data_IF_455424410171
#
_entry.id   IF_455424410171
#
_cell.length_a   1.000
_cell.length_b   1.000
_cell.length_c   1.000
_cell.angle_alpha   90.00
_cell.angle_beta   90.00
_cell.angle_gamma   90.00
#
_symmetry.space_group_name_H-M   'P 1'
#
loop_
_entity.id
_entity.type
_entity.pdbx_description
1 polymer ?
#
# COMPACT_ATOMS: atom_id res chain seq x y z
N UNK A 1 46.47 -9.26 66.78
CA UNK A 1 46.81 -8.00 65.67
C UNK A 1 45.55 -8.17 64.53
N UNK A 2 44.49 -8.01 64.06
CA UNK A 2 43.68 -7.92 62.77
C UNK A 2 42.81 -7.22 63.43
N UNK A 3 42.65 -5.95 62.81
CA UNK A 3 40.92 -5.26 62.64
C UNK A 3 40.88 -4.56 61.18
N UNK A 4 39.88 -5.43 60.14
CA UNK A 4 38.86 -4.80 59.09
C UNK A 4 38.26 -3.53 60.00
N UNK A 5 38.91 -2.87 58.89
CA UNK A 5 37.92 -1.24 58.60
C UNK A 5 36.73 -1.48 57.63
N UNK A 6 35.35 -1.00 58.32
CA UNK A 6 34.57 -0.99 57.38
C UNK A 6 34.27 -0.22 56.67
N UNK A 7 33.46 -0.38 55.24
CA UNK A 7 33.03 -0.03 54.40
C UNK A 7 31.32 0.26 54.52
N UNK A 8 30.90 1.14 54.41
CA UNK A 8 29.91 1.35 54.92
C UNK A 8 29.00 1.16 52.94
N UNK A 9 27.81 0.26 52.82
CA UNK A 9 26.67 0.17 51.84
C UNK A 9 26.55 1.40 51.29
N UNK A 10 26.55 1.72 50.05
CA UNK A 10 26.19 2.76 49.32
C UNK A 10 24.54 2.37 48.67
N UNK A 11 23.34 2.97 48.88
CA UNK A 11 21.64 3.20 48.71
C UNK A 11 22.20 2.31 47.00
N UNK A 12 21.44 1.38 46.91
CA UNK A 12 20.56 0.65 44.99
C UNK A 12 19.33 2.00 45.23
N UNK A 13 19.73 3.15 44.20
CA UNK A 13 18.86 3.44 43.11
C UNK A 13 18.90 2.79 41.76
N UNK A 14 17.62 1.64 41.76
CA UNK A 14 16.59 2.77 41.78
C UNK A 14 15.74 2.40 40.09
N UNK A 15 15.07 1.05 39.99
CA UNK A 15 15.10 0.59 38.70
C UNK A 15 14.07 1.92 38.22
N UNK A 16 14.13 2.09 36.73
CA UNK A 16 13.66 2.80 36.11
C UNK A 16 11.77 2.06 36.30
N UNK A 17 11.05 2.61 36.84
CA UNK A 17 9.39 2.30 36.59
C UNK A 17 9.10 2.63 35.61
N UNK A 18 8.39 1.11 35.25
CA UNK A 18 7.21 1.51 34.08
C UNK A 18 6.12 2.00 34.10
N UNK A 19 6.34 3.17 34.12
CA UNK A 19 4.29 4.11 34.33
C UNK A 19 3.75 3.38 33.07
N UNK A 20 2.79 2.75 33.36
CA UNK A 20 1.48 2.30 32.49
C UNK A 20 1.13 3.75 32.14
N UNK A 21 0.81 3.93 30.94
CA UNK A 21 1.02 5.11 30.14
C UNK A 21 -0.97 4.75 30.04
N UNK A 22 -1.66 4.28 31.24
CA UNK A 22 -3.03 3.94 30.83
C UNK A 22 -4.00 5.17 31.48
N UNK A 23 -3.69 6.71 31.21
CA UNK A 23 -4.28 7.94 30.77
C UNK A 23 -4.32 8.12 29.45
N UNK A 24 -5.53 7.42 28.89
CA UNK A 24 -6.04 8.14 27.16
C UNK A 24 -6.57 8.91 27.93
N UNK A 25 -6.20 10.05 27.69
CA UNK A 25 -7.30 11.26 27.35
C UNK A 25 -8.50 11.47 26.31
N UNK A 26 -9.56 11.90 26.89
CA UNK A 26 -10.63 11.56 26.74
C UNK A 26 -10.93 12.82 25.54
N UNK A 27 -10.20 13.12 24.47
CA UNK A 27 -10.12 13.66 23.34
C UNK A 27 -9.82 13.25 22.17
N UNK A 28 -10.49 12.50 21.73
CA UNK A 28 -10.97 11.81 20.04
C UNK A 28 -10.86 12.90 19.47
N UNK A 29 -10.51 13.84 18.98
CA UNK A 29 -10.85 14.90 17.73
C UNK A 29 -11.43 13.83 16.87
N UNK A 30 -12.32 14.03 16.50
CA UNK A 30 -13.60 13.34 15.36
C UNK A 30 -12.78 13.40 14.22
N UNK A 31 -12.56 12.26 13.62
CA UNK A 31 -12.13 12.24 12.28
C UNK A 31 -12.05 13.36 12.03
N UNK A 32 -11.36 14.40 10.84
CA UNK A 32 -11.32 15.37 10.22
C UNK A 32 -11.90 15.15 8.78
N UNK A 33 -13.27 15.35 8.63
CA UNK A 33 -13.98 14.86 7.19
C UNK A 33 -13.07 15.49 6.17
N UNK A 34 -12.51 14.67 5.73
CA UNK A 34 -11.60 15.21 4.48
C UNK A 34 -11.84 15.41 3.43
N UNK A 35 -12.33 16.86 3.38
CA UNK A 35 -13.22 17.94 2.51
C UNK A 35 -12.96 17.26 1.36
N UNK A 36 -13.52 16.49 0.71
CA UNK A 36 -13.39 15.70 -0.69
C UNK A 36 -14.48 17.04 -1.47
N UNK A 37 -13.18 18.23 -2.25
CA UNK A 37 -13.24 18.73 -3.27
C UNK A 37 -14.10 18.70 -4.16
N UNK A 38 -13.64 17.03 -4.72
CA UNK A 38 -14.50 17.01 -6.14
C UNK A 38 -15.98 16.84 -6.20
N UNK A 39 -16.45 16.72 -5.10
CA UNK A 39 -18.22 17.00 -4.77
C UNK A 39 -18.90 18.09 -5.29
N UNK A 40 -17.70 19.13 -5.08
CA UNK A 40 -18.23 20.68 -5.40
C UNK A 40 -17.96 20.98 -6.52
N UNK A 41 -19.03 20.92 -7.76
CA UNK A 41 -19.26 21.30 -9.11
C UNK A 41 -19.07 22.67 -9.64
N UNK A 42 -18.68 23.64 -8.43
CA UNK A 42 -18.29 25.07 -8.42
C UNK A 42 -17.23 25.66 -7.96
N UNK A 43 -16.39 24.52 -7.49
CA UNK A 43 -14.89 23.97 -6.90
C UNK A 43 -13.76 24.57 -8.20
N UNK A 44 -13.19 25.68 -7.45
CA UNK A 44 -11.76 26.38 -9.11
C UNK A 44 -11.09 24.30 -9.19
N UNK A 45 -10.93 23.49 -8.54
CA UNK A 45 -10.23 22.25 -9.11
C UNK A 45 -11.09 21.82 -9.74
N UNK A 46 -12.38 21.40 -9.64
CA UNK A 46 -13.20 21.16 -10.30
C UNK A 46 -13.16 21.57 -12.07
N UNK A 47 -13.54 22.63 -11.94
CA UNK A 47 -13.72 23.73 -13.37
C UNK A 47 -12.15 23.64 -13.69
N UNK A 48 -11.12 23.34 -13.36
CA UNK A 48 -9.48 22.98 -13.96
C UNK A 48 -9.62 21.59 -14.23
N UNK A 49 -9.73 20.76 -13.35
CA UNK A 49 -9.69 19.09 -14.09
C UNK A 49 -10.83 18.91 -15.26
N UNK A 50 -12.07 19.41 -15.14
CA UNK A 50 -12.78 18.90 -16.52
C UNK A 50 -12.28 19.71 -17.67
N UNK A 51 -11.71 20.84 -17.53
CA UNK A 51 -10.91 21.41 -18.52
C UNK A 51 -9.90 20.58 -19.49
N UNK A 52 -9.09 19.73 -18.18
CA UNK A 52 -8.01 18.74 -18.92
C UNK A 52 -8.58 17.79 -19.43
N UNK A 53 -9.73 17.25 -19.11
CA UNK A 53 -10.19 15.94 -19.41
C UNK A 53 -10.46 15.68 -21.09
N UNK A 54 -10.73 16.72 -21.98
CA UNK A 54 -10.75 16.13 -23.16
C UNK A 54 -9.23 16.53 -23.96
N UNK A 55 -8.34 16.92 -22.64
CA UNK A 55 -6.58 16.05 -23.44
C UNK A 55 -6.51 15.54 -22.94
N UNK A 56 -6.75 14.16 -21.87
CA UNK A 56 -6.45 13.02 -21.33
C UNK A 56 -6.64 12.44 -22.22
N UNK A 57 -8.16 13.00 -22.74
CA UNK A 57 -8.42 11.48 -23.18
C UNK A 57 -8.17 11.84 -24.79
N UNK A 58 -7.84 12.70 -25.62
CA UNK A 58 -6.90 12.79 -26.95
C UNK A 58 -5.31 11.94 -26.69
N UNK A 59 -4.98 12.48 -25.49
CA UNK A 59 -3.59 11.78 -25.10
C UNK A 59 -3.97 10.15 -24.96
N UNK A 60 -5.04 9.80 -24.61
CA UNK A 60 -4.93 8.41 -24.92
C UNK A 60 -5.50 7.82 -26.15
N UNK A 61 -5.65 8.56 -26.73
CA UNK A 61 -5.91 8.33 -28.48
C UNK A 61 -4.93 8.29 -29.09
N UNK A 62 -3.55 8.96 -28.60
CA UNK A 62 -2.49 9.36 -30.04
C UNK A 62 -1.84 8.10 -29.38
N UNK A 63 -1.78 7.50 -28.30
CA UNK A 63 -0.99 5.93 -27.81
C UNK A 63 -0.85 4.96 -28.72
N UNK A 64 -1.62 4.91 -29.74
CA UNK A 64 -2.45 3.96 -30.41
C UNK A 64 -1.18 2.84 -31.12
N UNK A 65 0.01 3.82 -31.74
CA UNK A 65 1.46 3.34 -32.09
C UNK A 65 2.46 2.62 -31.08
N UNK A 66 1.77 3.56 -29.59
CA UNK A 66 2.79 2.87 -28.83
C UNK A 66 2.28 1.50 -28.45
N UNK A 67 1.12 1.23 -28.77
CA UNK A 67 0.23 0.13 -27.77
C UNK A 67 0.71 -1.12 -28.64
N UNK A 68 0.40 -0.42 -29.95
CA UNK A 68 1.06 -1.23 -31.27
C UNK A 68 2.26 -2.52 -30.82
N UNK A 69 2.88 -1.43 -30.73
CA UNK A 69 4.62 -1.73 -30.47
C UNK A 69 4.62 -2.91 -29.45
N UNK A 70 3.81 -2.13 -27.95
CA UNK A 70 3.79 -3.01 -26.71
C UNK A 70 3.36 -4.41 -27.19
N UNK A 71 2.07 -4.37 -27.57
CA UNK A 71 1.41 -5.60 -28.32
C UNK A 71 2.54 -6.39 -29.00
N UNK A 72 3.28 -6.45 -30.08
CA UNK A 72 4.71 -6.43 -30.84
C UNK A 72 5.61 -7.18 -30.11
N UNK A 73 5.93 -6.54 -28.52
CA UNK A 73 7.49 -7.04 -27.96
C UNK A 73 6.60 -7.71 -26.90
N UNK A 74 5.45 -8.14 -27.14
CA UNK A 74 5.20 -9.38 -25.67
C UNK A 74 5.00 -10.39 -26.87
N UNK A 75 4.82 -10.24 -27.94
CA UNK A 75 4.56 -11.47 -28.81
C UNK A 75 6.10 -12.10 -29.15
N UNK A 76 6.68 -11.22 -29.33
CA UNK A 76 8.48 -11.36 -29.13
C UNK A 76 8.86 -11.94 -27.76
N UNK A 77 8.22 -12.00 -27.40
CA UNK A 77 8.40 -12.09 -25.80
C UNK A 77 8.02 -13.71 -25.23
N UNK A 78 6.67 -14.11 -26.03
CA UNK A 78 6.02 -14.96 -25.66
C UNK A 78 6.48 -15.98 -26.62
N UNK A 79 7.13 -15.65 -27.92
CA UNK A 79 7.48 -16.60 -29.37
C UNK A 79 6.11 -16.65 -29.79
N UNK A 80 5.20 -15.97 -29.78
CA UNK A 80 3.86 -16.18 -30.84
C UNK A 80 3.67 -15.51 -32.24
N UNK A 81 3.52 -16.22 -33.07
CA UNK A 81 3.95 -15.96 -34.36
C UNK A 81 2.70 -14.48 -34.96
N UNK A 82 3.46 -13.60 -35.19
CA UNK A 82 2.51 -12.15 -35.63
C UNK A 82 2.58 -12.18 -37.13
N UNK A 83 1.92 -11.29 -37.95
CA UNK A 83 1.71 -10.92 -39.05
C UNK A 83 3.47 -9.63 -39.48
N UNK A 84 3.57 -9.26 -37.92
CA UNK A 84 4.96 -8.57 -38.82
C UNK A 84 6.51 -9.66 -38.89
N UNK A 85 6.35 -11.06 -38.44
CA UNK A 85 6.93 -12.36 -38.76
C UNK A 85 7.38 -12.21 -39.75
N UNK A 86 7.76 -11.21 -40.72
CA UNK A 86 8.39 -11.43 -41.98
C UNK A 86 10.08 -12.28 -42.19
N UNK A 87 10.24 -13.72 -41.97
CA UNK A 87 11.24 -14.45 -42.44
C UNK A 87 10.87 -15.47 -43.38
N UNK A 88 11.47 -15.32 -44.57
CA UNK A 88 11.23 -15.77 -45.86
C UNK A 88 12.22 -17.36 -45.89
N UNK A 89 11.04 -18.08 -45.03
CA UNK A 89 11.78 -19.40 -44.70
C UNK A 89 10.85 -20.65 -44.11
N UNK A 90 11.16 -21.67 -44.04
CA UNK A 90 10.48 -22.50 -43.18
C UNK A 90 9.62 -22.68 -41.95
N UNK A 91 10.18 -21.93 -41.54
CA UNK A 91 9.77 -21.54 -40.00
C UNK A 91 9.35 -20.47 -39.43
N UNK A 92 8.40 -19.56 -39.32
CA UNK A 92 7.75 -18.72 -38.68
C UNK A 92 7.83 -18.75 -36.89
N UNK A 93 8.58 -18.63 -36.20
CA UNK A 93 8.71 -18.41 -35.33
C UNK A 93 9.91 -17.36 -34.47
N UNK A 94 9.37 -16.66 -34.02
CA UNK A 94 10.31 -15.80 -32.99
C UNK A 94 11.25 -16.85 -31.78
N UNK A 95 13.01 -16.24 -31.78
CA UNK A 95 13.72 -17.16 -31.50
C UNK A 95 13.57 -16.68 -30.25
N UNK A 96 13.53 -17.82 -28.90
CA UNK A 96 13.34 -17.99 -27.58
C UNK A 96 14.06 -17.53 -26.64
N UNK A 97 15.47 -17.54 -27.50
CA UNK A 97 16.77 -16.23 -26.58
C UNK A 97 16.12 -14.99 -25.81
N UNK A 98 15.44 -14.64 -26.64
CA UNK A 98 14.78 -12.80 -25.83
C UNK A 98 14.03 -13.46 -24.87
N UNK A 99 12.88 -14.42 -24.67
CA UNK A 99 12.26 -14.83 -23.07
C UNK A 99 13.57 -15.20 -22.84
N UNK A 100 14.83 -16.31 -22.78
CA UNK A 100 15.48 -16.62 -21.47
C UNK A 100 16.45 -15.53 -20.99
N UNK A 101 16.94 -14.63 -21.63
CA UNK A 101 18.19 -13.49 -21.65
C UNK A 101 16.90 -12.65 -20.39
N UNK A 102 15.68 -11.87 -21.26
CA UNK A 102 14.69 -11.02 -20.31
C UNK A 102 14.60 -11.48 -18.93
N UNK A 103 14.66 -12.94 -18.73
CA UNK A 103 13.97 -14.46 -17.59
C UNK A 103 15.25 -14.20 -16.53
N UNK A 104 16.55 -14.43 -17.08
CA UNK A 104 17.86 -14.10 -16.50
C UNK A 104 18.12 -13.18 -16.11
N UNK A 105 17.76 -12.00 -16.48
CA UNK A 105 18.21 -10.43 -16.35
C UNK A 105 17.14 -10.17 -15.12
N UNK A 106 15.81 -10.28 -15.33
CA UNK A 106 14.73 -10.03 -14.11
C UNK A 106 15.12 -11.51 -12.91
N UNK A 107 15.35 -12.21 -12.97
CA UNK A 107 16.32 -13.42 -11.53
C UNK A 107 17.49 -12.77 -11.35
N UNK A 108 18.19 -12.20 -12.17
CA UNK A 108 19.54 -11.57 -11.38
C UNK A 108 18.96 -10.46 -10.69
N UNK A 109 18.67 -9.44 -11.14
CA UNK A 109 18.31 -7.81 -10.79
C UNK A 109 17.24 -8.31 -8.96
N UNK A 110 16.41 -9.10 -9.69
CA UNK A 110 15.63 -9.33 -8.19
C UNK A 110 16.80 -10.26 -7.00
N UNK A 111 17.82 -10.92 -7.12
CA UNK A 111 18.21 -11.13 -5.98
C UNK A 111 19.03 -10.35 -5.55
N UNK A 112 19.27 -9.24 -6.41
CA UNK A 112 20.42 -7.91 -5.69
C UNK A 112 19.41 -7.10 -4.78
N UNK A 113 18.04 -6.53 -5.53
CA UNK A 113 17.32 -6.40 -4.59
C UNK A 113 16.78 -6.88 -3.64
N UNK A 114 16.52 -7.71 -3.52
CA UNK A 114 16.11 -8.68 -2.26
C UNK A 114 17.03 -10.17 -1.64
N UNK A 115 18.14 -9.36 -1.47
CA UNK A 115 19.11 -10.43 -0.89
C UNK A 115 18.05 -11.52 0.27
N UNK A 116 18.61 -12.44 0.31
CA UNK A 116 18.29 -13.30 1.48
C UNK A 116 18.53 -13.75 2.63
N UNK A 117 19.78 -12.54 2.82
CA UNK A 117 20.65 -12.80 4.42
C UNK A 117 20.90 -11.37 4.59
N UNK A 118 20.61 -10.16 4.32
CA UNK A 118 21.10 -8.99 4.19
C UNK A 118 19.72 -7.92 4.91
N UNK A 119 19.62 -7.13 5.19
CA UNK A 119 18.77 -6.14 5.20
C UNK A 119 18.62 -5.33 3.95
N UNK A 120 17.19 -4.93 3.23
CA UNK A 120 17.37 -4.01 2.08
C UNK A 120 17.07 -3.18 1.83
N UNK A 121 17.41 -2.18 2.63
CA UNK A 121 17.25 -1.02 2.88
C UNK A 121 19.01 -0.57 3.90
N UNK A 122 19.47 0.41 3.50
CA UNK A 122 20.56 1.25 4.17
C UNK A 122 19.88 2.57 3.49
N UNK A 123 20.00 3.17 5.08
CA UNK A 123 19.95 4.69 4.73
C UNK A 123 20.78 5.17 5.98
N UNK A 124 21.22 6.46 6.17
CA UNK A 124 21.96 7.28 6.73
C UNK A 124 21.31 8.44 6.83
N UNK A 125 21.33 8.93 8.53
CA UNK A 125 20.63 9.85 8.21
C UNK A 125 21.73 11.35 8.22
N UNK A 126 20.94 12.06 7.81
CA UNK A 126 21.81 13.17 7.72
C UNK A 126 23.20 13.61 8.91
N UNK A 127 22.44 13.66 10.30
CA UNK A 127 23.36 13.61 11.71
C UNK A 127 24.59 12.51 11.26
N UNK A 128 24.68 11.70 10.46
CA UNK A 128 25.47 10.61 10.62
C UNK A 128 25.50 9.61 11.54
N UNK A 129 24.19 9.36 12.31
CA UNK A 129 23.43 8.34 12.69
C UNK A 129 22.46 7.46 12.01
N UNK A 130 22.72 6.22 12.50
CA UNK A 130 21.48 5.24 11.48
C UNK A 130 20.09 5.47 12.36
N UNK A 131 19.28 5.72 11.55
CA UNK A 131 18.21 5.94 11.65
C UNK A 131 16.84 4.07 11.99
N UNK A 132 17.55 3.70 12.50
CA UNK A 132 17.34 2.31 13.09
C UNK A 132 15.94 1.99 13.10
N UNK A 133 14.77 2.56 13.83
CA UNK A 133 13.69 2.70 13.84
C UNK A 133 12.61 2.83 12.25
N UNK A 134 13.31 4.22 11.68
CA UNK A 134 13.01 3.92 10.04
C UNK A 134 12.98 2.67 9.43
N UNK A 135 14.32 1.76 9.52
CA UNK A 135 14.83 0.97 8.93
C UNK A 135 13.87 -0.13 9.29
N UNK A 136 13.80 -0.43 10.75
CA UNK A 136 13.12 -1.27 10.91
C UNK A 136 11.54 -1.42 10.40
N UNK A 137 10.90 0.14 10.01
CA UNK A 137 9.92 0.39 9.51
C UNK A 137 9.38 0.00 8.27
N UNK A 138 10.31 0.40 7.08
CA UNK A 138 10.73 0.17 6.21
C UNK A 138 10.64 -1.74 5.61
N UNK A 139 11.63 -2.23 6.66
CA UNK A 139 11.39 -3.80 6.39
C UNK A 139 10.44 -4.24 6.56
N UNK A 140 9.52 -3.63 7.85
CA UNK A 140 8.22 -4.08 7.95
C UNK A 140 7.75 -4.06 6.66
N UNK A 141 7.35 -2.99 6.17
CA UNK A 141 6.29 -2.59 4.60
C UNK A 141 6.80 -3.75 3.39
N UNK A 142 8.25 -3.90 3.35
CA UNK A 142 8.64 -4.06 2.36
C UNK A 142 8.62 -5.64 2.56
N UNK A 143 8.25 -6.78 3.70
CA UNK A 143 7.49 -7.76 4.20
C UNK A 143 6.02 -7.96 4.15
N UNK A 144 5.43 -7.10 4.66
CA UNK A 144 3.68 -6.89 4.29
C UNK A 144 3.19 -6.75 3.13
N UNK A 145 3.68 -5.89 2.43
CA UNK A 145 3.73 -5.26 1.11
C UNK A 145 3.48 -6.75 -0.13
N UNK A 146 4.57 -7.32 0.16
CA UNK A 146 5.19 -8.43 -0.65
C UNK A 146 5.69 -7.76 -1.88
N UNK A 147 6.24 -6.96 -1.44
CA UNK A 147 6.84 -5.68 -2.87
C UNK A 147 7.83 -7.09 -3.47
N UNK A 148 8.38 -8.11 -3.02
CA UNK A 148 9.33 -8.82 -3.86
C UNK A 148 8.72 -9.38 -5.07
N UNK A 149 6.94 -9.57 -4.86
CA UNK A 149 6.68 -10.17 -5.73
C UNK A 149 6.02 -9.16 -7.03
N UNK A 150 5.95 -8.43 -6.50
CA UNK A 150 5.42 -7.00 -7.26
C UNK A 150 6.96 -6.74 -8.06
N UNK A 151 8.05 -6.54 -7.40
CA UNK A 151 8.74 -6.12 -8.62
C UNK A 151 9.36 -7.53 -9.19
N UNK A 152 8.95 -8.62 -9.27
CA UNK A 152 9.21 -9.17 -10.26
C UNK A 152 8.63 -9.39 -11.32
N UNK A 153 7.33 -9.17 -11.17
CA UNK A 153 6.30 -8.47 -12.18
C UNK A 153 6.72 -7.39 -13.15
N UNK A 154 7.42 -6.30 -12.32
CA UNK A 154 7.95 -5.16 -12.75
C UNK A 154 8.76 -5.24 -13.47
N UNK A 155 10.00 -5.89 -13.38
CA UNK A 155 11.23 -6.74 -13.81
C UNK A 155 10.97 -6.97 -15.37
N UNK A 156 9.98 -7.87 -14.64
CA UNK A 156 9.80 -8.81 -16.69
C UNK A 156 8.64 -7.64 -17.54
N UNK A 157 7.51 -6.86 -16.97
CA UNK A 157 6.88 -5.85 -18.34
C UNK A 157 7.73 -5.14 -18.08
N UNK A 158 8.95 -4.28 -17.59
CA UNK A 158 9.38 -2.99 -17.73
C UNK A 158 10.56 -3.99 -18.96
N UNK A 159 11.36 -5.00 -18.84
CA UNK A 159 12.09 -5.28 -19.66
C UNK A 159 11.50 -5.44 -21.14
N UNK A 160 10.78 -6.06 -21.27
CA UNK A 160 9.68 -6.33 -22.50
C UNK A 160 9.05 -5.04 -22.68
N UNK A 161 8.58 -4.16 -22.04
CA UNK A 161 8.05 -2.52 -22.27
C UNK A 161 8.66 -1.28 -22.68
N UNK A 162 9.98 -1.59 -21.83
CA UNK A 162 10.83 -0.41 -21.75
C UNK A 162 10.58 0.28 -21.00
N UNK A 163 9.51 0.18 -19.73
CA UNK A 163 9.15 1.15 -18.78
C UNK A 163 8.86 0.67 -17.85
N UNK A 164 8.96 0.93 -16.02
CA UNK A 164 9.05 0.04 -15.11
C UNK A 164 7.90 0.87 -14.27
N UNK A 165 6.96 0.56 -14.27
CA UNK A 165 5.89 1.28 -13.77
C UNK A 165 5.62 0.57 -12.24
N UNK A 166 5.07 1.30 -11.19
CA UNK A 166 4.87 1.31 -9.94
C UNK A 166 4.09 2.15 -9.12
N UNK A 167 2.99 1.63 -9.12
CA UNK A 167 2.16 2.53 -8.24
C UNK A 167 1.99 2.57 -6.16
N UNK A 168 2.26 3.29 -5.70
CA UNK A 168 1.82 3.03 -4.21
C UNK A 168 1.02 4.68 -3.75
N UNK A 169 -0.02 4.15 -2.64
CA UNK A 169 -0.80 4.27 -1.99
C UNK A 169 -0.80 3.77 -0.57
N UNK A 170 -1.21 4.79 0.21
CA UNK A 170 -1.44 4.67 1.67
C UNK A 170 -2.86 4.05 1.72
N UNK A 171 -2.99 2.59 1.68
CA UNK A 171 -4.23 2.29 2.49
C UNK A 171 -4.70 2.03 4.26
N UNK A 172 -5.93 2.11 4.61
CA UNK A 172 -6.38 1.97 5.44
C UNK A 172 -7.09 1.20 5.49
N UNK A 173 -7.38 -0.33 6.75
CA UNK A 173 -7.56 -1.66 6.41
C UNK A 173 -8.39 -1.59 8.15
N UNK A 174 -9.93 -1.64 8.49
CA UNK A 174 -10.29 -1.49 9.68
C UNK A 174 -10.58 -3.31 9.56
N UNK A 175 -10.18 -3.85 10.40
CA UNK A 175 -10.82 -5.34 11.06
C UNK A 175 -11.36 -5.48 12.39
N UNK A 176 -12.83 -5.71 12.31
CA UNK A 176 -13.43 -5.94 13.10
C UNK A 176 -13.22 -7.27 14.36
N UNK A 177 -12.76 -7.97 14.84
CA UNK A 177 -12.37 -8.63 15.78
C UNK A 177 -13.31 -8.18 16.96
N UNK A 178 -14.20 -9.79 17.17
CA UNK A 178 -15.05 -9.66 18.26
C UNK A 178 -14.81 -10.87 19.21
N UNK A 179 -13.75 -10.59 19.98
CA UNK A 179 -13.38 -11.70 21.08
C UNK A 179 -14.08 -11.23 22.43
N UNK A 180 -14.25 -12.48 22.66
CA UNK A 180 -14.90 -13.18 24.32
C UNK A 180 -14.16 -12.47 25.22
N UNK A 181 -13.63 -11.78 26.55
CA UNK A 181 -12.90 -11.53 27.18
C UNK A 181 -13.74 -11.62 28.49
N UNK A 182 -13.06 -12.64 29.12
CA UNK A 182 -13.90 -13.15 30.50
C UNK A 182 -13.38 -12.21 31.60
N UNK A 183 -14.14 -11.21 32.06
CA UNK A 183 -14.01 -10.21 33.09
C UNK A 183 -14.85 -11.02 34.37
N UNK A 184 -14.69 -10.75 35.81
CA UNK A 184 -15.32 -10.74 36.83
C UNK A 184 -16.40 -9.43 36.57
N UNK A 185 -17.52 -9.66 37.45
CA UNK A 185 -18.96 -9.57 37.29
C UNK A 185 -18.56 -7.82 37.48
N UNK A 186 -19.29 -6.62 37.32
CA UNK A 186 -19.11 -5.13 37.50
C UNK A 186 -19.96 -5.16 38.38
N UNK A 187 -19.54 -5.04 39.63
CA UNK A 187 -20.50 -4.86 41.10
C UNK A 187 -21.12 -3.86 40.75
N UNK A 188 -22.34 -3.22 40.32
CA UNK A 188 -23.13 -2.37 40.34
C UNK A 188 -23.81 -1.65 41.53
N UNK A 189 -23.56 -0.83 42.21
CA UNK A 189 -23.72 -0.54 43.47
C UNK A 189 -24.67 0.64 42.84
N UNK A 190 -25.72 0.24 42.93
CA UNK A 190 -26.91 1.50 42.75
C UNK A 190 -27.24 1.13 44.74
N UNK A 191 -27.26 2.36 44.85
CA UNK A 191 -27.37 2.89 46.21
C UNK A 191 -28.94 2.35 46.87
N UNK A 192 -28.38 1.17 47.59
CA UNK A 192 -29.63 1.29 48.89
C UNK A 192 -30.76 -0.16 48.36
N UNK A 193 -30.14 -0.79 47.58
CA UNK A 193 -30.72 -2.14 47.68
C UNK A 193 -30.01 -3.38 47.99
N UNK A 194 -30.22 -5.10 48.42
CA UNK A 194 -29.72 -5.50 48.71
C UNK A 194 -28.81 -6.19 47.75
N UNK A 195 -27.45 -6.47 48.56
CA UNK A 195 -26.59 -6.98 47.35
C UNK A 195 -27.19 -8.26 47.65
N UNK A 196 -28.04 -9.18 46.41
CA UNK A 196 -27.61 -10.33 45.73
C UNK A 196 -26.00 -10.67 45.37
N UNK A 197 -25.09 -11.34 46.33
CA UNK A 197 -24.01 -11.65 45.90
C UNK A 197 -23.80 -13.24 45.22
N UNK A 198 -24.16 -13.05 43.84
CA UNK A 198 -24.25 -14.34 43.11
C UNK A 198 -22.64 -14.21 43.00
N UNK A 199 -22.33 -15.82 42.73
CA UNK A 199 -20.98 -16.39 43.57
C UNK A 199 -19.67 -15.81 42.42
N UNK A 200 -18.99 -15.21 43.02
CA UNK A 200 -17.42 -14.58 42.87
C UNK A 200 -16.82 -15.80 41.91
N UNK A 201 -17.46 -16.66 41.35
CA UNK A 201 -16.81 -17.60 40.13
C UNK A 201 -17.55 -18.12 38.94
N UNK A 202 -18.35 -17.33 39.38
CA UNK A 202 -19.41 -16.79 37.65
C UNK A 202 -18.50 -15.93 36.71
N UNK A 203 -17.58 -16.69 36.26
CA UNK A 203 -17.14 -15.42 35.70
C UNK A 203 -18.26 -15.05 33.81
N UNK A 204 -18.43 -13.64 33.55
CA UNK A 204 -19.70 -13.66 32.64
C UNK A 204 -18.68 -13.70 31.60
N UNK A 205 -18.90 -14.50 30.48
CA UNK A 205 -18.63 -14.20 29.32
C UNK A 205 -19.07 -12.49 28.07
N UNK A 206 -17.86 -11.66 28.60
CA UNK A 206 -18.77 -10.12 27.86
C UNK A 206 -17.46 -10.21 26.30
N UNK A 207 -18.73 -10.31 25.15
CA UNK A 207 -18.36 -9.90 23.77
C UNK A 207 -17.69 -8.61 23.77
N UNK A 208 -16.09 -8.49 23.56
CA UNK A 208 -15.90 -7.00 23.18
C UNK A 208 -15.53 -6.79 21.52
N UNK A 209 -15.99 -6.11 21.08
CA UNK A 209 -15.53 -6.11 19.35
C UNK A 209 -14.20 -4.99 19.71
N UNK A 210 -13.67 -4.91 19.44
CA UNK A 210 -11.79 -4.31 19.30
C UNK A 210 -11.74 -3.90 17.47
N UNK A 211 -12.04 -2.48 17.50
CA UNK A 211 -11.36 -2.11 15.91
C UNK A 211 -10.00 -2.17 15.72
N UNK A 212 -9.44 -2.75 15.16
CA UNK A 212 -7.94 -2.70 14.61
C UNK A 212 -7.95 -1.98 13.11
N UNK A 213 -7.13 -0.84 13.56
CA UNK A 213 -6.86 -0.08 12.57
C UNK A 213 -5.48 -0.57 12.46
N UNK A 214 -5.87 -0.97 10.70
CA UNK A 214 -4.13 -1.25 10.15
C UNK A 214 -4.31 -0.26 9.28
N UNK A 215 -2.81 0.22 9.29
CA UNK A 215 -2.29 1.22 8.08
C UNK A 215 -1.13 0.77 7.52
N UNK A 216 -0.86 1.44 5.93
CA UNK A 216 0.37 0.94 5.36
C UNK A 216 0.45 1.55 3.86
N UNK A 217 1.37 1.26 3.41
CA UNK A 217 1.59 1.48 2.45
C UNK A 217 0.76 0.34 1.35
N UNK A 218 0.29 0.71 0.28
CA UNK A 218 0.00 -0.22 -0.97
C UNK A 218 0.61 -0.43 -1.96
N UNK A 219 1.43 -1.01 -3.01
CA UNK A 219 2.14 -1.24 -3.75
C UNK A 219 1.72 -2.59 -4.53
N UNK A 220 1.41 -1.94 -5.84
CA UNK A 220 0.56 -2.23 -7.28
C UNK A 220 1.02 -1.87 -8.25
N UNK A 221 1.64 -3.08 -9.30
CA UNK A 221 2.08 -2.50 -10.56
C UNK A 221 0.80 -2.55 -11.19
N UNK A 222 0.95 -1.69 -12.36
CA UNK A 222 0.12 -1.39 -13.51
C UNK A 222 0.91 -1.53 -14.98
N UNK A 223 0.21 -1.69 -16.31
CA UNK A 223 0.60 -2.51 -17.49
C UNK A 223 0.88 -0.51 -17.76
N UNK A 224 1.78 -0.45 -18.94
CA UNK A 224 2.18 0.98 -19.48
C UNK A 224 1.59 1.70 -20.36
N UNK A 225 0.56 0.56 -20.94
CA UNK A 225 -0.52 1.00 -21.55
C UNK A 225 -1.96 1.78 -20.82
N UNK A 226 -2.16 2.04 -19.52
CA UNK A 226 -2.71 2.67 -18.66
C UNK A 226 -2.00 4.04 -18.21
N UNK A 227 -0.65 3.74 -18.28
CA UNK A 227 -0.56 5.42 -18.03
C UNK A 227 -0.16 6.02 -18.69
N UNK A 228 -0.21 7.85 -18.94
CA UNK A 228 -0.42 8.66 -19.58
C UNK A 228 0.24 9.65 -19.04
N UNK A 229 1.71 10.34 -19.68
CA UNK A 229 2.42 11.58 -18.90
C UNK A 229 1.80 12.78 -19.84
N UNK A 230 1.55 13.56 -19.25
CA UNK A 230 1.53 15.30 -19.84
C UNK A 230 2.66 16.04 -19.56
N UNK A 231 3.26 17.02 -20.17
CA UNK A 231 3.91 16.86 -22.06
C UNK A 231 3.88 15.58 -22.06
N UNK A 232 4.20 14.52 -23.08
CA UNK A 232 5.11 13.31 -23.36
C UNK A 232 6.44 13.32 -23.31
N UNK A 233 6.87 14.68 -23.48
CA UNK A 233 8.43 14.96 -23.53
C UNK A 233 8.73 14.89 -22.23
N UNK A 234 8.13 15.01 -20.61
CA UNK A 234 8.80 15.22 -19.54
C UNK A 234 9.28 13.74 -19.14
N UNK A 235 10.54 14.35 -18.58
CA UNK A 235 11.38 12.66 -18.21
C UNK A 235 11.34 13.03 -16.39
N UNK A 236 10.74 13.58 -16.33
CA UNK A 236 10.58 13.65 -14.61
C UNK A 236 8.91 13.32 -14.41
N UNK A 237 8.79 12.60 -13.91
CA UNK A 237 6.92 12.86 -13.31
C UNK A 237 6.51 13.87 -12.53
N UNK A 238 7.55 14.35 -11.67
CA UNK A 238 7.48 15.49 -11.03
C UNK A 238 6.96 17.10 -11.80
N UNK A 239 7.64 16.83 -12.80
CA UNK A 239 7.68 17.98 -13.48
C UNK A 239 6.20 17.87 -14.50
N UNK A 240 6.00 17.01 -15.02
CA UNK A 240 4.52 16.58 -15.72
C UNK A 240 3.19 17.64 -15.11
N UNK A 241 2.63 17.93 -16.17
CA UNK A 241 1.31 18.75 -15.88
C UNK A 241 0.20 18.08 -15.53
N UNK A 242 0.66 16.64 -16.17
CA UNK A 242 -0.92 15.75 -15.77
C UNK A 242 -0.16 14.42 -15.93
N UNK A 243 -0.52 13.78 -14.81
CA UNK A 243 -0.37 11.62 -14.77
C UNK A 243 -1.42 11.42 -14.68
N UNK A 244 -1.94 10.49 -15.69
CA UNK A 244 -3.02 9.53 -15.40
C UNK A 244 -2.85 8.18 -15.32
N UNK A 245 -3.34 7.63 -14.55
CA UNK A 245 -3.64 6.00 -14.26
C UNK A 245 -4.76 5.60 -14.93
N UNK A 246 -5.27 4.77 -15.68
CA UNK A 246 -6.63 4.11 -16.21
C UNK A 246 -6.46 2.71 -14.96
N UNK A 247 -7.72 2.81 -14.59
CA UNK A 247 -7.78 1.36 -13.77
C UNK A 247 -8.42 0.28 -13.99
N UNK A 248 -8.28 -0.53 -14.26
CA UNK A 248 -8.78 -2.23 -14.74
C UNK A 248 -9.27 -2.32 -13.91
N UNK A 249 -10.51 -2.35 -13.26
CA UNK A 249 -11.43 -2.78 -12.03
C UNK A 249 -12.41 -4.10 -12.46
N UNK A 250 -13.03 -4.44 -11.44
CA UNK A 250 -14.06 -5.86 -11.54
C UNK A 250 -15.43 -4.63 -10.58
N UNK A 251 -16.10 -4.65 -11.25
CA UNK A 251 -17.65 -4.09 -10.80
C UNK A 251 -17.65 -4.18 -9.35
N UNK A 252 -16.98 -4.94 -8.67
CA UNK A 252 -17.44 -5.75 -7.36
C UNK A 252 -16.63 -4.54 -6.64
N UNK A 253 -15.55 -4.16 -7.31
CA UNK A 253 -13.79 -3.75 -6.60
C UNK A 253 -14.48 -1.75 -6.66
N UNK A 254 -15.28 -2.05 -8.14
CA UNK A 254 -15.48 -0.21 -8.01
C UNK A 254 -16.43 0.51 -7.13
N UNK A 255 -17.72 -0.63 -6.62
CA UNK A 255 -18.99 -0.55 -5.76
C UNK A 255 -17.66 -0.57 -4.15
N UNK A 256 -17.10 -1.31 -4.36
CA UNK A 256 -16.38 -1.40 -2.97
C UNK A 256 -15.48 0.31 -2.57
N UNK A 257 -14.94 0.43 -3.84
CA UNK A 257 -14.39 2.21 -3.57
C UNK A 257 -15.41 2.62 -3.57
N UNK A 258 -16.64 3.18 -4.28
CA UNK A 258 -17.54 3.76 -4.12
C UNK A 258 -18.18 3.74 -2.65
N UNK A 259 -18.54 2.77 -2.02
CA UNK A 259 -18.94 2.35 -0.57
C UNK A 259 -18.04 3.22 0.35
N UNK A 260 -16.20 2.79 -0.15
CA UNK A 260 -14.95 3.13 0.66
C UNK A 260 -15.27 5.46 0.57
N UNK A 261 -16.11 6.14 -0.25
CA UNK A 261 -16.09 7.38 -0.56
C UNK A 261 -15.26 7.45 -1.69
N UNK A 262 -14.46 6.91 -2.50
CA UNK A 262 -13.10 6.91 -3.04
C UNK A 262 -13.25 7.31 -4.28
N UNK A 263 -14.48 6.59 -4.90
CA UNK A 263 -14.65 7.16 -6.10
C UNK A 263 -16.17 7.77 -5.83
N UNK A 264 -16.64 8.57 -6.80
CA UNK A 264 -18.00 9.55 -7.12
C UNK A 264 -18.40 8.88 -8.44
N UNK A 265 -19.90 8.36 -8.10
CA UNK A 265 -20.17 8.37 -9.20
C UNK A 265 -21.36 9.49 -9.20
N UNK A 266 -21.77 10.08 -10.38
CA UNK A 266 -22.20 11.01 -10.96
C UNK A 266 -23.95 10.85 -11.14
N UNK A 267 -24.70 11.54 -10.49
CA UNK A 267 -25.99 10.94 -9.92
C UNK A 267 -26.97 10.12 -11.17
N UNK A 268 -26.29 10.52 -11.79
CA UNK A 268 -27.37 10.18 -13.17
C UNK A 268 -27.26 8.09 -13.61
N UNK A 269 -26.06 7.76 -12.69
CA UNK A 269 -25.71 6.40 -13.35
C UNK A 269 -26.28 5.33 -11.99
N UNK A 270 -26.98 5.69 -10.95
CA UNK A 270 -26.99 4.42 -10.14
C UNK A 270 -28.26 3.40 -10.52
N UNK A 271 -28.85 3.46 -11.65
CA UNK A 271 -29.49 2.74 -12.08
C UNK A 271 -29.35 1.51 -13.04
N UNK A 272 -28.05 1.70 -13.23
CA UNK A 272 -27.12 0.84 -14.42
C UNK A 272 -26.15 -0.35 -13.71
N UNK A 273 -26.27 0.03 -12.18
CA UNK A 273 -25.41 -1.12 -11.63
C UNK A 273 -25.66 -2.26 -10.82
N UNK A 274 -27.38 -2.41 -10.75
CA UNK A 274 -28.03 -3.35 -9.86
C UNK A 274 -28.31 -5.01 -10.68
#
# INVERSE_FOLDING_TARGET
MARPKKIKPQETKGKPQVEDSSVISKDKEAPKEIENWADKVDSDVYIHVEKMYPTIRKAYENREEANEAIEEYWKIFNAEPDDNAMYAGNSKCYIPAVRDAITARAKRTLKQLFPTKYSHVEAVGSDGQDPGPQLALLEHYIRTTKLKSVCRSILLSGDVTGQWNICMDWKRSYRNISGVVRRNPILNTVEGSEVEVQDPTEEVDESKDEEILVEGPDISDFATEDLVVIPPTCNDINNADISCLKLRMSKAAIQKMVDEGVFILPDDDESELS
#
